data_IF_455966492517
#
_entry.id   IF_455966492517
#
_cell.length_a   1.000
_cell.length_b   1.000
_cell.length_c   1.000
_cell.angle_alpha   90.00
_cell.angle_beta   90.00
_cell.angle_gamma   90.00
#
_symmetry.space_group_name_H-M   'P 1'
#
loop_
_entity.id
_entity.type
_entity.pdbx_description
1 polymer ?
#
# COMPACT_ATOMS: atom_id res chain seq x y z
N UNK A 1 -8.94 -14.75 0.05
CA UNK A 1 -8.89 -13.80 0.68
C UNK A 1 -8.52 -13.75 2.28
N UNK A 2 -6.95 -12.85 2.17
CA UNK A 2 -6.06 -13.11 2.99
C UNK A 2 -5.53 -12.08 3.35
N UNK A 3 -5.96 -10.79 2.76
CA UNK A 3 -5.71 -9.63 3.73
C UNK A 3 -5.98 -9.28 5.01
N UNK A 4 -4.75 -8.31 5.66
CA UNK A 4 -5.57 -8.42 7.46
C UNK A 4 -7.04 -8.22 7.56
N UNK A 5 -7.29 -7.68 6.39
CA UNK A 5 -8.48 -6.61 6.96
C UNK A 5 -9.42 -7.85 6.94
N UNK A 6 -9.29 -8.69 6.34
CA UNK A 6 -10.41 -9.65 6.28
C UNK A 6 -10.11 -11.45 7.50
N UNK A 7 -8.90 -10.61 8.18
CA UNK A 7 -8.45 -12.09 9.23
C UNK A 7 -9.19 -11.76 10.63
N UNK A 8 -9.71 -10.24 10.48
CA UNK A 8 -10.21 -9.54 12.01
C UNK A 8 -9.08 -8.85 13.16
N UNK A 9 -7.94 -8.57 12.19
CA UNK A 9 -6.67 -8.36 13.36
C UNK A 9 -6.92 -6.84 12.72
N UNK A 10 -6.86 -5.78 12.93
CA UNK A 10 -6.57 -4.81 12.96
C UNK A 10 -4.38 -4.51 12.59
N UNK A 11 -4.21 -5.33 12.94
CA UNK A 11 -2.29 -4.59 13.36
C UNK A 11 -1.94 -5.08 12.19
N UNK A 12 -0.43 -4.13 11.71
CA UNK A 12 0.19 -4.53 10.51
C UNK A 12 0.80 -5.76 10.66
N UNK A 13 1.10 -5.85 9.67
CA UNK A 13 1.99 -7.07 9.25
C UNK A 13 3.42 -7.40 10.03
N UNK A 14 3.24 -8.51 11.10
CA UNK A 14 4.47 -8.91 11.98
C UNK A 14 5.78 -8.51 10.84
N UNK A 15 5.61 -9.84 9.85
CA UNK A 15 6.68 -9.68 9.14
C UNK A 15 7.54 -7.97 8.53
N UNK A 16 6.99 -6.73 8.22
CA UNK A 16 7.19 -5.42 8.17
C UNK A 16 7.79 -4.68 9.49
N UNK A 17 7.08 -5.42 10.38
CA UNK A 17 7.24 -4.49 11.80
C UNK A 17 8.60 -5.45 11.86
N UNK A 18 9.15 -6.93 11.48
CA UNK A 18 10.28 -7.43 12.24
C UNK A 18 11.49 -6.68 10.94
N UNK A 19 11.27 -6.60 10.08
CA UNK A 19 12.27 -6.00 9.02
C UNK A 19 12.36 -4.46 9.21
N UNK A 20 12.24 -3.92 10.01
CA UNK A 20 12.31 -2.39 10.94
C UNK A 20 11.45 -1.50 9.82
N UNK A 21 10.10 -1.85 9.58
CA UNK A 21 9.50 -0.65 8.94
C UNK A 21 8.05 -0.24 10.42
N UNK A 22 7.88 1.10 10.00
CA UNK A 22 7.03 1.89 11.21
C UNK A 22 6.08 0.97 10.37
N UNK A 23 5.08 1.17 11.76
CA UNK A 23 3.71 1.03 11.81
C UNK A 23 2.61 1.80 10.25
N UNK A 24 3.22 3.25 10.18
CA UNK A 24 2.22 4.01 9.14
C UNK A 24 2.28 3.42 7.70
N UNK A 25 3.75 2.93 7.36
CA UNK A 25 4.50 2.70 6.37
C UNK A 25 3.57 1.07 5.98
N UNK A 26 3.72 0.31 7.31
CA UNK A 26 3.20 -1.21 7.26
C UNK A 26 1.96 -1.45 7.13
N UNK A 27 0.99 -0.63 7.49
CA UNK A 27 -0.65 -0.31 6.90
C UNK A 27 -0.95 -0.31 5.78
N UNK A 28 -0.15 0.72 4.85
CA UNK A 28 0.19 0.89 3.64
C UNK A 28 0.43 -0.54 2.26
N UNK A 29 0.54 -1.29 2.72
CA UNK A 29 1.74 -2.38 2.19
C UNK A 29 1.02 -2.75 1.24
N UNK A 30 1.23 -2.76 0.33
CA UNK A 30 0.14 -4.10 -0.55
C UNK A 30 1.79 -4.90 -1.30
N UNK A 31 1.32 -6.40 -1.12
CA UNK A 31 1.82 -7.35 -1.89
C UNK A 31 0.94 -7.72 -3.19
N UNK A 32 1.72 -8.03 -4.29
CA UNK A 32 0.89 -8.50 -5.49
C UNK A 32 2.01 -10.07 -5.87
N UNK A 33 1.66 -11.28 -6.06
CA UNK A 33 1.93 -12.35 -6.61
C UNK A 33 1.62 -12.78 -7.93
N UNK A 34 3.19 -13.08 -8.73
CA UNK A 34 2.72 -12.99 -9.91
C UNK A 34 2.53 -14.65 -10.01
N UNK A 35 1.80 -15.76 -11.18
CA UNK A 35 2.03 -16.82 -11.59
C UNK A 35 2.98 -16.92 -13.21
N UNK A 36 2.86 -18.23 -13.53
CA UNK A 36 3.11 -18.39 -14.91
C UNK A 36 1.98 -18.41 -15.76
N UNK A 37 0.78 -18.29 -15.58
CA UNK A 37 -0.20 -18.22 -15.95
C UNK A 37 -0.42 -16.70 -16.04
N UNK A 38 0.00 -15.45 -15.07
CA UNK A 38 0.11 -14.03 -15.13
C UNK A 38 0.21 -13.00 -17.23
N UNK A 39 -0.89 -12.65 -17.37
CA UNK A 39 -0.90 -12.37 -18.89
C UNK A 39 0.03 -10.90 -18.55
N UNK A 40 0.39 -10.02 -19.72
CA UNK A 40 0.70 -8.70 -19.80
C UNK A 40 -0.40 -8.06 -20.04
N UNK A 41 -1.40 -8.03 -20.14
CA UNK A 41 -2.45 -7.49 -20.46
C UNK A 41 -3.37 -7.38 -18.69
N UNK A 42 -3.04 -8.38 -18.22
CA UNK A 42 -3.45 -8.85 -16.47
C UNK A 42 -2.84 -7.51 -15.74
N UNK A 43 -1.28 -7.45 -16.01
CA UNK A 43 -0.23 -6.92 -15.57
C UNK A 43 -0.88 -4.93 -15.56
N UNK A 44 -1.01 -4.89 -17.11
CA UNK A 44 -1.51 -3.43 -17.54
C UNK A 44 -2.61 -3.01 -16.68
N UNK A 45 -3.80 -3.76 -16.66
CA UNK A 45 -4.79 -3.64 -16.03
C UNK A 45 -4.65 -3.58 -14.46
N UNK A 46 -3.51 -4.35 -13.72
CA UNK A 46 -3.57 -4.40 -12.63
C UNK A 46 -2.95 -2.84 -12.41
N UNK A 47 -1.74 -2.44 -12.75
CA UNK A 47 -1.04 -0.97 -12.73
C UNK A 47 -1.66 0.12 -12.97
N UNK A 48 -2.87 0.26 -13.89
CA UNK A 48 -3.93 1.23 -14.21
C UNK A 48 -4.71 1.21 -13.12
N UNK A 49 -5.75 0.27 -12.56
CA UNK A 49 -6.28 -0.15 -11.25
C UNK A 49 -5.66 0.45 -9.91
N UNK A 50 -4.20 0.16 -9.57
CA UNK A 50 -3.78 0.49 -8.34
C UNK A 50 -3.09 1.99 -8.25
N UNK A 51 -2.68 2.55 -9.97
CA UNK A 51 -2.34 4.04 -9.96
C UNK A 51 -3.90 4.36 -9.67
N UNK A 52 -4.92 4.33 -10.17
CA UNK A 52 -6.12 5.16 -10.03
C UNK A 52 -6.66 5.20 -7.96
N UNK A 53 -7.04 4.04 -7.99
CA UNK A 53 -7.09 3.67 -6.31
C UNK A 53 -6.13 4.57 -5.56
N UNK A 54 -4.58 4.69 -5.46
CA UNK A 54 -3.91 5.20 -5.24
C UNK A 54 -3.85 6.91 -5.13
N UNK A 55 -4.45 7.76 -6.40
CA UNK A 55 -4.65 8.62 -6.56
C UNK A 55 -5.84 8.94 -5.57
N UNK A 56 -7.18 8.00 -5.91
CA UNK A 56 -7.81 8.81 -5.47
C UNK A 56 -8.03 8.79 -3.67
N UNK A 57 -7.38 7.65 -2.91
CA UNK A 57 -6.99 7.36 -1.31
C UNK A 57 -6.06 8.60 -1.02
N UNK A 58 -4.84 9.42 -2.35
CA UNK A 58 -3.82 10.06 -1.92
C UNK A 58 -5.05 11.42 -1.34
N UNK A 59 -6.08 11.79 -2.56
CA UNK A 59 -6.98 13.14 -2.78
C UNK A 59 -7.82 13.49 -1.56
N UNK A 60 -8.03 12.28 -0.39
CA UNK A 60 -8.67 12.41 0.63
C UNK A 60 -8.08 11.99 1.87
N UNK A 61 -6.56 11.81 1.25
CA UNK A 61 -5.92 11.74 2.61
C UNK A 61 -5.76 12.88 3.40
N UNK A 62 -5.95 13.34 4.62
CA UNK A 62 -5.16 14.46 5.19
C UNK A 62 -3.19 14.15 5.65
N UNK A 63 -3.22 12.37 6.02
CA UNK A 63 -1.52 12.04 5.93
C UNK A 63 -0.95 13.14 4.76
N UNK A 64 -1.87 12.59 3.59
CA UNK A 64 -0.89 12.82 2.05
C UNK A 64 -0.88 14.22 1.78
N UNK A 65 -1.64 14.75 2.15
CA UNK A 65 -1.32 16.56 2.29
C UNK A 65 -0.48 16.87 3.14
N UNK A 66 0.21 16.15 4.09
CA UNK A 66 0.03 16.88 5.27
C UNK A 66 2.37 16.18 4.82
N UNK A 67 2.23 15.47 4.04
CA UNK A 67 3.48 15.15 3.27
C UNK A 67 3.99 16.28 2.42
N UNK A 68 3.03 16.32 1.22
CA UNK A 68 3.42 17.45 0.07
C UNK A 68 3.50 18.63 0.94
N UNK A 69 2.83 19.06 1.49
CA UNK A 69 3.08 20.70 2.02
C UNK A 69 4.22 20.02 3.13
N UNK A 70 4.82 19.40 3.27
CA UNK A 70 6.19 19.22 4.11
C UNK A 70 5.84 19.66 5.95
N UNK A 71 4.82 19.49 6.20
CA UNK A 71 4.44 19.57 8.14
C UNK A 71 4.91 17.99 8.21
N UNK A 72 4.75 17.11 7.51
CA UNK A 72 5.52 15.64 8.05
C UNK A 72 6.64 15.33 6.77
N UNK A 73 7.51 14.53 7.01
CA UNK A 73 8.32 13.77 6.30
C UNK A 73 8.20 12.67 5.52
N UNK A 74 8.65 12.63 4.38
CA UNK A 74 8.71 11.09 4.11
C UNK A 74 9.65 10.33 4.76
N UNK A 75 9.33 8.93 4.65
CA UNK A 75 9.69 8.31 5.93
C UNK A 75 10.56 7.19 4.74
N UNK A 76 10.63 7.02 3.67
CA UNK A 76 10.94 6.18 2.84
C UNK A 76 11.59 7.60 1.96
N UNK A 77 12.86 7.69 1.51
CA UNK A 77 13.87 8.26 0.97
C UNK A 77 14.40 7.32 -0.22
#
# INVERSE_FOLDING_TARGET
SGSACTSGSLDPSHVLLAIGRVHDIAHGSLRLTLSGDTTEEEIDYTIAAVAEAVEYLRSISPIWRDLVSGKKEFIIK
#
